data_IF_586324839166
#
_entry.id   IF_586324839166
#
_cell.length_a   1.000
_cell.length_b   1.000
_cell.length_c   1.000
_cell.angle_alpha   90.00
_cell.angle_beta   90.00
_cell.angle_gamma   90.00
#
_symmetry.space_group_name_H-M   'P 1'
#
loop_
_entity.id
_entity.type
_entity.pdbx_description
1 polymer ?
#
# COMPACT_ATOMS: atom_id res chain seq x y z
N UNK A 1 -1.35 9.91 29.11
CA UNK A 1 -2.72 10.46 30.38
C UNK A 1 -3.51 9.17 30.47
N UNK A 2 -4.25 8.54 31.10
CA UNK A 2 -5.56 8.33 31.21
C UNK A 2 -6.92 9.09 30.97
N UNK A 3 -7.17 8.94 30.00
CA UNK A 3 -8.66 9.42 29.82
C UNK A 3 -10.11 8.40 30.10
N UNK A 4 -10.92 9.58 30.59
CA UNK A 4 -12.23 8.54 31.21
C UNK A 4 -13.35 8.36 29.97
N UNK A 5 -13.03 9.07 29.30
CA UNK A 5 -13.99 8.48 27.89
C UNK A 5 -13.51 7.65 27.18
N UNK A 6 -12.74 7.52 26.99
CA UNK A 6 -11.71 6.37 25.99
C UNK A 6 -11.74 5.35 26.86
N UNK A 7 -11.87 5.09 28.25
CA UNK A 7 -11.56 4.37 29.51
C UNK A 7 -9.89 3.59 29.35
N UNK A 8 -9.31 4.42 29.08
CA UNK A 8 -7.74 4.04 28.76
C UNK A 8 -6.54 4.78 28.73
N UNK A 9 -5.57 4.52 28.33
CA UNK A 9 -4.17 5.06 28.27
C UNK A 9 -3.72 5.49 27.10
N UNK A 10 -4.09 6.78 27.21
CA UNK A 10 -3.80 7.47 25.50
C UNK A 10 -2.30 7.71 25.38
N UNK A 11 -1.53 7.79 24.94
CA UNK A 11 -0.06 8.94 24.35
C UNK A 11 -0.08 9.48 23.38
N UNK A 12 -0.14 10.56 23.06
CA UNK A 12 0.02 11.10 21.70
C UNK A 12 0.59 12.46 22.41
N UNK A 13 0.50 14.28 21.74
CA UNK A 13 0.83 15.06 21.79
C UNK A 13 -0.48 16.29 22.05
N UNK A 14 -0.20 16.84 22.83
CA UNK A 14 -1.10 18.13 23.32
C UNK A 14 -1.82 18.43 22.32
N UNK A 15 -1.49 18.74 20.99
CA UNK A 15 -1.92 19.30 19.95
C UNK A 15 -2.65 18.65 19.13
N UNK A 16 -2.72 17.19 18.77
CA UNK A 16 -3.16 16.02 18.53
C UNK A 16 -4.64 16.07 19.01
N UNK A 17 -4.64 16.17 20.31
CA UNK A 17 -5.97 15.98 21.41
C UNK A 17 -6.59 17.36 20.85
N UNK A 18 -6.47 18.37 20.60
CA UNK A 18 -7.01 19.60 20.05
C UNK A 18 -7.86 19.13 18.89
N UNK A 19 -7.25 18.60 18.21
CA UNK A 19 -7.28 18.64 16.03
C UNK A 19 -6.53 16.91 16.29
N UNK A 20 -7.87 16.51 15.68
CA UNK A 20 -7.49 15.07 15.29
C UNK A 20 -7.08 14.70 13.20
N UNK A 21 -7.11 16.30 12.94
CA UNK A 21 -6.43 16.48 11.80
C UNK A 21 -4.75 16.54 11.37
N UNK A 22 -4.16 16.49 12.92
CA UNK A 22 -2.86 16.37 13.08
C UNK A 22 -2.22 15.32 12.47
N UNK A 23 -0.70 15.33 12.03
CA UNK A 23 -0.21 14.00 11.34
C UNK A 23 0.29 13.26 12.51
N UNK A 24 0.44 13.84 13.42
CA UNK A 24 0.72 13.29 15.19
C UNK A 24 0.26 11.75 15.31
N UNK A 25 0.99 10.98 15.73
CA UNK A 25 0.44 9.51 16.00
C UNK A 25 -0.15 9.70 17.35
N UNK A 26 -1.29 8.99 17.19
CA UNK A 26 -1.98 8.64 18.29
C UNK A 26 -2.43 6.93 19.01
N UNK A 27 -1.77 6.63 20.07
CA UNK A 27 -2.10 4.90 20.51
C UNK A 27 -2.84 4.99 21.84
N UNK A 28 -4.20 4.41 22.12
CA UNK A 28 -4.32 4.19 23.15
C UNK A 28 -4.53 2.63 23.45
N UNK A 29 -4.48 2.89 24.79
CA UNK A 29 -4.12 0.99 25.32
C UNK A 29 -6.14 1.22 25.98
N UNK A 30 -6.95 0.54 25.93
CA UNK A 30 -8.34 -0.20 26.08
C UNK A 30 -8.18 -1.05 27.43
N UNK A 31 -7.79 -0.56 28.68
CA UNK A 31 -8.01 -1.47 29.98
C UNK A 31 -9.04 -2.72 29.99
N UNK A 32 -9.73 -2.34 29.27
CA UNK A 32 -11.00 -3.07 29.67
C UNK A 32 -11.24 -4.14 28.90
N UNK A 33 -11.05 -4.03 27.48
CA UNK A 33 -11.32 -4.25 26.14
C UNK A 33 -10.40 -5.48 25.76
N UNK A 34 -8.63 -4.91 26.59
CA UNK A 34 -7.89 -5.95 26.41
C UNK A 34 -7.55 -5.24 24.87
N UNK A 35 -7.43 -4.22 24.20
CA UNK A 35 -7.10 -3.59 22.84
C UNK A 35 -6.19 -2.41 22.55
N UNK A 36 -4.88 -2.29 21.99
CA UNK A 36 -4.46 -1.54 21.65
C UNK A 36 -4.41 -0.87 20.15
N UNK A 37 -4.72 0.48 20.78
CA UNK A 37 -5.43 0.70 19.01
C UNK A 37 -4.30 2.14 18.48
N UNK A 38 -3.93 2.64 17.15
CA UNK A 38 -2.80 3.21 17.70
C UNK A 38 -3.58 3.95 16.10
N UNK A 39 -3.04 5.45 15.33
CA UNK A 39 -2.90 5.67 14.11
C UNK A 39 -1.50 6.57 13.54
N UNK A 40 -1.62 6.59 12.35
CA UNK A 40 -0.44 7.47 12.31
C UNK A 40 0.78 6.47 10.97
N UNK A 41 1.83 7.27 10.80
CA UNK A 41 2.72 6.44 10.00
C UNK A 41 3.27 5.28 10.52
N UNK A 42 3.20 4.05 9.63
CA UNK A 42 3.28 2.66 9.79
C UNK A 42 4.61 2.25 9.14
N UNK A 43 5.65 1.34 10.07
CA UNK A 43 7.06 1.31 9.23
C UNK A 43 7.11 -0.80 9.17
N UNK A 44 6.16 -1.19 8.62
CA UNK A 44 6.31 -2.55 8.14
C UNK A 44 7.25 -3.32 7.23
N UNK A 45 7.82 -2.28 6.48
CA UNK A 45 9.14 -2.65 5.85
C UNK A 45 9.89 -1.68 5.88
N UNK A 46 11.49 -2.10 6.14
CA UNK A 46 12.50 -1.55 6.08
C UNK A 46 12.78 -0.94 4.68
N UNK A 47 13.07 0.34 4.43
CA UNK A 47 14.22 0.88 2.98
C UNK A 47 14.65 -0.24 2.20
N UNK A 48 13.66 -0.72 0.97
CA UNK A 48 14.47 -1.83 0.37
C UNK A 48 15.37 -0.94 -0.47
N UNK A 49 15.73 0.26 -0.81
CA UNK A 49 16.16 1.32 -1.22
C UNK A 49 15.79 1.19 -2.91
N UNK A 50 15.71 0.23 -3.27
CA UNK A 50 15.12 0.33 -4.67
C UNK A 50 13.61 0.92 -5.16
N UNK A 51 12.95 -0.26 -4.58
CA UNK A 51 11.37 -0.32 -4.00
C UNK A 51 11.35 0.60 -2.26
N UNK A 52 10.31 1.64 -2.81
CA UNK A 52 10.18 2.17 -1.40
C UNK A 52 8.71 2.11 -1.60
N UNK A 53 8.20 2.10 -0.33
CA UNK A 53 6.87 2.39 0.33
C UNK A 53 6.33 2.89 1.52
N UNK A 54 5.20 3.78 1.62
CA UNK A 54 5.07 4.38 2.97
C UNK A 54 3.50 3.52 2.69
N UNK A 55 3.34 3.21 4.25
CA UNK A 55 2.17 3.04 4.94
C UNK A 55 1.83 4.19 5.86
N UNK A 56 0.19 4.32 5.89
CA UNK A 56 0.03 5.28 7.16
C UNK A 56 -1.36 4.41 7.39
N UNK A 57 -2.25 4.70 8.74
CA UNK A 57 -3.69 4.68 8.91
C UNK A 57 -3.59 4.19 10.27
N UNK A 58 -4.60 2.99 10.65
CA UNK A 58 -4.77 2.58 11.26
C UNK A 58 -4.21 1.23 12.09
N UNK A 59 -3.72 1.12 13.37
CA UNK A 59 -3.14 -0.34 13.52
C UNK A 59 -4.07 -0.87 15.10
N UNK A 60 -4.56 -2.31 15.35
CA UNK A 60 -5.07 -2.72 16.12
C UNK A 60 -4.64 -3.79 16.65
N UNK A 61 -3.77 -3.84 17.95
CA UNK A 61 -3.64 -5.16 18.53
C UNK A 61 -5.21 -5.56 19.52
N UNK A 62 -5.44 -6.70 19.24
CA UNK A 62 -6.34 -7.32 20.03
C UNK A 62 -5.87 -8.34 20.74
N UNK A 63 -5.15 -7.72 22.32
CA UNK A 63 -4.45 -8.64 22.93
C UNK A 63 -5.29 -10.40 23.66
N UNK A 64 -5.99 -10.01 23.95
CA UNK A 64 -7.09 -11.38 23.50
C UNK A 64 -6.66 -12.88 22.73
N UNK A 65 -6.92 -12.42 21.51
CA UNK A 65 -6.86 -13.51 20.20
C UNK A 65 -5.38 -13.36 19.93
N UNK A 66 -4.39 -12.21 20.33
CA UNK A 66 -2.89 -12.17 19.96
C UNK A 66 -2.85 -12.05 18.56
N UNK A 67 -3.84 -11.13 17.99
CA UNK A 67 -4.04 -10.29 16.16
C UNK A 67 -3.80 -9.29 16.22
N UNK A 68 -2.97 -8.93 15.34
CA UNK A 68 -2.52 -7.55 14.76
C UNK A 68 -2.93 -7.61 13.56
N UNK A 69 -3.46 -6.17 13.19
CA UNK A 69 -4.47 -5.86 11.83
C UNK A 69 -4.05 -4.12 11.93
N UNK A 70 -4.04 -3.64 10.36
CA UNK A 70 -3.95 -3.18 10.04
C UNK A 70 -4.63 -1.82 8.91
N UNK A 71 -5.06 -1.10 9.02
CA UNK A 71 -5.76 -0.92 7.65
C UNK A 71 -5.70 0.75 7.31
N UNK A 72 -5.42 1.01 6.38
CA UNK A 72 -4.87 2.10 6.02
C UNK A 72 -4.26 2.40 4.35
N UNK A 73 -3.27 3.62 3.97
CA UNK A 73 -3.22 4.01 2.54
C UNK A 73 -1.76 3.52 2.56
N UNK A 74 -1.48 2.61 1.55
CA UNK A 74 0.23 2.33 1.11
C UNK A 74 0.43 2.71 -0.31
N UNK A 75 1.13 3.17 -0.18
CA UNK A 75 1.97 3.70 -1.84
C UNK A 75 3.36 2.81 -1.35
N UNK A 76 3.42 3.07 -3.54
CA UNK A 76 4.51 2.21 -3.64
C UNK A 76 4.87 2.58 -4.89
N UNK A 77 6.72 3.08 -4.93
CA UNK A 77 7.42 3.44 -6.14
C UNK A 77 8.15 1.99 -5.97
N UNK A 78 8.04 1.87 -7.61
CA UNK A 78 9.10 0.66 -8.16
C UNK A 78 9.48 1.03 -9.34
N UNK A 79 10.60 1.43 -9.54
CA UNK A 79 11.36 1.56 -11.43
C UNK A 79 10.48 0.86 -11.86
N UNK A 80 10.33 1.40 -13.36
CA UNK A 80 9.63 1.00 -14.40
C UNK A 80 9.34 2.20 -15.39
N UNK A 81 8.98 1.59 -16.23
CA UNK A 81 8.74 2.72 -17.19
C UNK A 81 7.62 3.20 -17.14
N UNK A 82 7.43 4.69 -17.18
CA UNK A 82 6.22 5.64 -16.84
C UNK A 82 5.00 5.01 -17.80
N UNK A 83 5.39 4.31 -18.61
CA UNK A 83 3.97 4.01 -19.66
C UNK A 83 3.15 2.69 -19.37
N UNK A 84 4.44 1.80 -18.71
CA UNK A 84 4.38 0.32 -18.43
C UNK A 84 3.43 0.03 -16.74
N UNK A 85 3.12 1.62 -16.10
CA UNK A 85 2.44 1.79 -15.21
C UNK A 85 1.32 2.50 -15.73
N UNK A 86 1.50 3.25 -16.54
CA UNK A 86 0.35 3.89 -17.26
C UNK A 86 -0.79 2.85 -18.12
N UNK A 87 0.18 2.22 -18.75
CA UNK A 87 -1.03 0.52 -19.43
C UNK A 87 -1.48 0.03 -18.11
N UNK A 88 -1.09 -0.26 -17.29
CA UNK A 88 -1.39 -0.90 -15.44
C UNK A 88 -2.77 0.19 -15.25
N UNK A 89 -2.53 1.39 -14.91
CA UNK A 89 -3.65 2.02 -15.03
C UNK A 89 -5.18 1.90 -15.70
N UNK A 90 -4.67 1.91 -17.14
CA UNK A 90 -6.07 1.41 -17.68
C UNK A 90 -6.32 -0.01 -17.99
N UNK A 91 -5.67 -0.99 -17.52
CA UNK A 91 -6.65 -1.96 -16.99
C UNK A 91 -7.32 -2.22 -15.64
N UNK A 92 -7.31 -1.14 -15.30
CA UNK A 92 -7.79 -1.27 -13.93
C UNK A 92 -8.82 0.40 -13.48
N UNK A 93 -9.08 0.99 -14.57
CA UNK A 93 -9.87 1.92 -14.62
C UNK A 93 -11.43 1.32 -15.62
N UNK A 94 -12.01 1.23 -14.46
CA UNK A 94 -13.38 0.42 -14.25
C UNK A 94 -14.64 1.70 -14.81
N UNK A 95 -14.31 3.21 -14.61
CA UNK A 95 -15.30 4.35 -14.52
C UNK A 95 -16.02 4.44 -12.86
N UNK A 96 -15.80 3.25 -12.16
CA UNK A 96 -16.55 3.20 -10.43
C UNK A 96 -15.64 4.73 -9.98
N UNK A 97 -15.97 5.69 -9.56
CA UNK A 97 -15.52 7.41 -9.28
C UNK A 97 -15.23 7.00 -7.54
N UNK A 98 -14.78 7.22 -6.98
CA UNK A 98 -14.83 7.48 -5.61
C UNK A 98 -15.99 7.84 -4.65
N UNK A 99 -16.33 6.69 -3.42
CA UNK A 99 -16.97 7.18 -2.70
C UNK A 99 -16.92 7.06 -1.30
N UNK A 100 -15.33 7.04 -1.28
CA UNK A 100 -14.55 7.02 0.16
C UNK A 100 -13.89 7.60 0.93
N UNK A 101 -14.36 9.28 0.79
CA UNK A 101 -14.07 10.10 1.45
C UNK A 101 -14.20 10.30 3.00
N UNK A 102 -14.98 9.34 3.37
CA UNK A 102 -15.26 9.61 5.03
C UNK A 102 -14.86 8.23 6.44
N UNK A 103 -14.25 7.22 5.62
CA UNK A 103 -13.45 6.00 6.33
C UNK A 103 -12.50 6.97 7.45
N UNK A 104 -12.53 6.91 8.38
CA UNK A 104 -12.06 7.12 9.75
C UNK A 104 -9.89 6.96 9.04
N UNK A 105 -9.57 5.74 9.06
CA UNK A 105 -8.41 5.02 8.74
C UNK A 105 -7.79 5.85 7.54
N UNK A 106 -8.48 5.65 6.37
CA UNK A 106 -8.41 6.35 5.52
C UNK A 106 -7.96 7.96 5.74
N UNK A 107 -8.68 8.52 6.15
CA UNK A 107 -8.78 10.11 6.53
C UNK A 107 -7.37 10.34 7.44
N UNK A 108 -7.07 9.45 8.65
CA UNK A 108 -6.24 8.99 9.37
C UNK A 108 -4.36 9.15 8.77
N UNK A 109 -4.64 8.13 7.62
CA UNK A 109 -3.53 7.94 7.18
C UNK A 109 -3.32 8.85 5.86
N UNK A 110 -4.35 9.60 5.34
CA UNK A 110 -4.04 10.88 4.39
C UNK A 110 -3.32 11.65 4.97
N UNK A 111 -3.83 12.01 6.05
CA UNK A 111 -3.06 13.17 7.12
C UNK A 111 -1.72 13.21 7.78
N UNK A 112 -1.45 11.24 7.67
CA UNK A 112 -0.12 11.19 8.37
C UNK A 112 0.87 11.16 7.16
N UNK A 113 0.40 10.68 5.82
CA UNK A 113 1.23 10.69 4.69
C UNK A 113 1.83 12.35 4.17
N UNK A 114 0.48 13.50 4.04
CA UNK A 114 0.63 14.11 3.17
C UNK A 114 1.06 15.16 4.35
N UNK A 115 0.81 15.22 6.13
CA UNK A 115 0.11 16.51 6.58
C UNK A 115 -0.94 16.82 6.87
N UNK A 116 -0.77 17.90 7.43
CA UNK A 116 -2.18 18.55 7.90
C UNK A 116 -3.00 19.22 6.68
N UNK A 117 -1.95 20.37 6.20
CA UNK A 117 -2.72 21.23 4.68
C UNK A 117 -2.47 20.66 3.42
N UNK A 118 -1.75 19.68 3.15
CA UNK A 118 -1.65 19.22 1.75
C UNK A 118 -2.84 17.74 2.09
N UNK A 119 -2.98 17.11 3.04
CA UNK A 119 -4.10 16.03 3.36
C UNK A 119 -5.47 16.45 3.28
N UNK A 120 -5.38 17.70 4.04
CA UNK A 120 -7.24 18.43 4.33
C UNK A 120 -7.68 19.00 2.64
N UNK A 121 -6.44 19.71 1.92
CA UNK A 121 -6.28 20.00 0.62
C UNK A 121 -7.22 18.96 -0.09
N UNK A 122 -6.61 17.72 0.04
CA UNK A 122 -6.34 16.72 -1.15
C UNK A 122 -7.87 16.05 -0.73
N UNK A 123 -8.10 15.73 0.72
CA UNK A 123 -9.60 15.03 0.96
C UNK A 123 -10.58 16.00 0.82
N UNK A 124 -10.65 17.70 0.82
CA UNK A 124 -11.73 17.98 0.71
C UNK A 124 -11.92 18.24 -1.13
N UNK A 125 -10.84 18.30 -1.69
CA UNK A 125 -11.06 17.62 -2.95
C UNK A 125 -10.68 16.51 -3.59
N UNK A 126 -11.27 14.92 -3.50
CA UNK A 126 -10.94 14.21 -3.75
C UNK A 126 -11.76 14.07 -5.36
N UNK A 127 -12.97 14.21 -5.93
CA UNK A 127 -13.56 14.57 -6.84
C UNK A 127 -12.94 15.03 -7.29
N UNK A 128 -12.29 16.48 -7.27
CA UNK A 128 -11.55 16.94 -8.14
C UNK A 128 -10.30 16.44 -8.67
N UNK A 129 -9.26 15.80 -8.34
CA UNK A 129 -8.22 15.47 -8.07
C UNK A 129 -8.48 13.85 -9.21
N UNK A 130 -9.76 13.10 -8.73
CA UNK A 130 -10.49 12.07 -9.58
C UNK A 130 -10.73 12.40 -10.90
N UNK A 131 -10.85 13.42 -11.05
CA UNK A 131 -11.18 13.96 -12.42
C UNK A 131 -10.70 14.75 -13.42
N UNK A 132 -9.53 15.25 -12.96
CA UNK A 132 -8.53 16.17 -13.24
C UNK A 132 -7.01 15.59 -13.28
N UNK A 133 -6.76 14.50 -12.30
CA UNK A 133 -5.69 13.58 -12.61
C UNK A 133 -4.41 14.26 -12.05
N UNK A 134 -4.94 15.61 -11.08
CA UNK A 134 -3.98 16.24 -10.37
C UNK A 134 -3.83 15.87 -8.91
N UNK A 135 -3.18 14.93 -8.34
CA UNK A 135 -2.73 14.55 -7.30
C UNK A 135 -1.49 15.30 -6.41
N UNK A 136 -1.14 15.40 -5.05
CA UNK A 136 -0.52 16.16 -4.54
C UNK A 136 0.73 14.71 -4.65
N UNK A 137 1.99 15.72 -5.27
CA UNK A 137 3.51 15.17 -5.52
C UNK A 137 3.50 13.75 -4.51
N UNK A 138 3.44 13.69 -3.13
CA UNK A 138 3.77 12.43 -2.29
C UNK A 138 2.71 11.36 -3.13
N UNK A 139 1.84 11.45 -3.70
CA UNK A 139 0.69 10.38 -4.07
C UNK A 139 1.25 10.22 -5.33
N UNK A 140 1.68 10.87 -6.24
CA UNK A 140 2.36 10.39 -7.60
C UNK A 140 3.12 9.34 -7.64
N UNK A 141 3.24 8.32 -6.67
CA UNK A 141 3.45 7.13 -6.81
C UNK A 141 3.55 6.33 -7.98
N UNK A 142 4.01 4.69 -7.90
CA UNK A 142 3.72 4.08 -9.16
C UNK A 142 2.48 3.33 -8.70
N UNK A 143 2.31 2.99 -7.59
CA UNK A 143 0.90 2.63 -7.08
C UNK A 143 0.56 3.12 -6.01
N UNK A 144 -0.64 3.61 -5.51
CA UNK A 144 -1.11 3.91 -4.36
C UNK A 144 -2.22 3.15 -4.40
N UNK A 145 -2.60 2.41 -2.83
CA UNK A 145 -3.59 1.81 -2.45
C UNK A 145 -4.49 2.44 -1.10
N UNK A 146 -5.87 2.29 -1.07
CA UNK A 146 -6.44 2.81 -0.34
C UNK A 146 -6.52 1.19 0.72
N UNK A 147 -7.61 1.41 1.71
CA UNK A 147 -8.39 -0.07 2.44
C UNK A 147 -7.55 -1.20 2.74
N UNK A 148 -6.35 -0.99 2.50
CA UNK A 148 -5.00 -1.85 2.81
C UNK A 148 -5.24 -2.86 3.98
N UNK A 149 -6.11 -3.70 4.23
CA UNK A 149 -6.35 -4.52 5.37
C UNK A 149 -5.27 -5.22 5.41
N UNK A 150 -4.07 -5.67 6.48
CA UNK A 150 -2.96 -6.31 6.97
C UNK A 150 -2.92 -6.91 7.92
N UNK A 151 -2.81 -8.30 8.41
CA UNK A 151 -2.96 -9.13 9.35
C UNK A 151 -1.96 -9.71 9.33
N UNK A 152 -1.31 -10.00 11.15
CA UNK A 152 0.25 -10.44 10.96
C UNK A 152 0.27 -11.78 11.21
N UNK A 153 0.99 -12.62 10.35
CA UNK A 153 1.16 -14.18 10.42
C UNK A 153 2.24 -14.04 11.57
N UNK A 154 2.44 -14.74 12.63
CA UNK A 154 3.49 -15.23 13.69
C UNK A 154 4.00 -16.64 12.64
N UNK A 155 2.71 -17.55 12.28
CA UNK A 155 3.60 -18.47 11.42
C UNK A 155 4.63 -18.04 9.87
N UNK A 156 4.34 -17.16 9.68
CA UNK A 156 4.87 -16.93 8.28
C UNK A 156 5.76 -15.62 8.41
N UNK A 157 6.12 -15.11 9.36
CA UNK A 157 6.91 -13.96 9.85
C UNK A 157 6.29 -12.85 8.81
N UNK A 158 5.23 -12.28 8.37
CA UNK A 158 5.00 -11.19 7.17
C UNK A 158 3.21 -10.73 7.72
N UNK A 159 3.26 -10.07 6.94
CA UNK A 159 2.04 -8.98 6.60
C UNK A 159 1.07 -9.51 5.92
N UNK A 160 0.46 -10.18 6.15
CA UNK A 160 -0.64 -10.56 4.67
C UNK A 160 -2.25 -9.66 4.59
N UNK A 161 -2.52 -9.15 3.27
CA UNK A 161 -3.88 -8.87 3.13
C UNK A 161 -4.53 -9.73 2.40
N UNK A 162 -5.61 -10.52 2.33
CA UNK A 162 -6.37 -11.34 1.73
C UNK A 162 -7.64 -10.47 2.00
N UNK A 163 -7.92 -10.17 0.88
CA UNK A 163 -9.77 -9.25 0.54
C UNK A 163 -9.25 -8.42 -0.05
N UNK A 164 -10.44 -7.05 -0.55
CA UNK A 164 -10.59 -5.91 -1.39
C UNK A 164 -9.22 -4.85 -0.68
N UNK A 165 -8.93 -4.18 -1.67
CA UNK A 165 -8.17 -2.92 -1.37
C UNK A 165 -8.86 -1.67 -2.99
N UNK A 166 -8.74 -0.39 -2.47
CA UNK A 166 -8.79 0.32 -3.71
C UNK A 166 -7.56 0.87 -4.22
N UNK A 167 -7.56 1.05 -5.69
CA UNK A 167 -6.61 1.22 -6.40
C UNK A 167 -6.67 2.97 -6.74
N UNK A 168 -6.23 3.64 -6.13
CA UNK A 168 -6.64 5.06 -5.60
C UNK A 168 -6.09 5.65 -6.93
N UNK A 169 -4.61 5.47 -7.53
CA UNK A 169 -4.09 6.08 -8.75
C UNK A 169 -2.74 5.33 -8.77
N UNK A 170 -2.70 5.71 -10.31
CA UNK A 170 -0.76 5.17 -10.51
C UNK A 170 -0.25 6.41 -11.21
N UNK A 171 0.57 6.88 -10.46
CA UNK A 171 1.18 8.03 -10.64
C UNK A 171 -0.29 9.35 -10.61
N UNK A 172 -0.03 9.92 -11.62
CA UNK A 172 -1.59 11.06 -12.04
C UNK A 172 -2.69 10.44 -12.67
N UNK A 173 -2.46 9.52 -12.83
CA UNK A 173 -3.76 8.53 -13.67
C UNK A 173 -4.60 7.88 -12.33
N UNK A 174 -5.66 8.83 -12.28
CA UNK A 174 -6.51 8.60 -11.68
C UNK A 174 -7.60 6.69 -12.06
N UNK A 175 -7.84 6.10 -11.03
CA UNK A 175 -8.38 4.46 -11.27
C UNK A 175 -9.42 4.28 -10.25
N UNK A 176 -9.29 4.84 -8.77
CA UNK A 176 -10.23 4.52 -7.77
C UNK A 176 -11.08 3.53 -7.63
N UNK A 177 -10.57 2.16 -8.34
CA UNK A 177 -11.19 1.05 -8.16
C UNK A 177 -11.09 0.35 -7.29
N UNK A 178 -12.32 -0.46 -6.68
CA UNK A 178 -11.85 -1.62 -5.56
C UNK A 178 -11.61 -3.16 -7.13
N UNK A 179 -10.54 -3.35 -6.02
CA UNK A 179 -9.93 -4.76 -6.52
C UNK A 179 -9.59 -6.05 -5.47
N UNK A 180 -10.30 -7.33 -6.01
CA UNK A 180 -9.18 -8.31 -5.13
C UNK A 180 -7.88 -7.90 -5.27
N UNK A 181 -7.32 -7.98 -3.62
CA UNK A 181 -6.40 -8.27 -2.92
C UNK A 181 -5.54 -8.15 -2.62
N UNK A 182 -4.11 -8.93 -2.70
CA UNK A 182 -3.09 -9.94 -1.86
C UNK A 182 -1.57 -9.27 -1.68
N UNK A 183 -1.74 -8.91 -0.91
CA UNK A 183 -0.17 -8.45 -0.10
C UNK A 183 0.21 -9.27 0.80
N UNK A 184 1.59 -9.65 0.57
CA UNK A 184 2.39 -9.95 1.69
C UNK A 184 3.47 -9.45 1.61
N UNK A 185 3.73 -8.58 2.96
CA UNK A 185 4.87 -7.75 3.24
C UNK A 185 5.92 -8.25 4.20
N UNK A 186 7.48 -9.23 4.37
CA UNK A 186 8.15 -9.34 4.76
C UNK A 186 9.34 -9.24 4.95
N UNK A 187 9.38 -8.84 6.34
CA UNK A 187 11.08 -8.33 6.64
C UNK A 187 11.81 -9.24 6.47
N UNK A 188 13.01 -9.17 6.15
CA UNK A 188 14.18 -10.25 6.37
C UNK A 188 15.58 -9.56 6.85
N UNK A 189 16.51 -9.94 7.24
CA UNK A 189 18.29 -9.60 7.53
C UNK A 189 18.87 -8.82 6.48
N UNK A 190 18.53 -9.26 5.36
CA UNK A 190 18.88 -8.88 4.55
C UNK A 190 18.00 -8.34 3.22
N UNK A 191 16.85 -7.78 3.66
CA UNK A 191 15.69 -6.27 2.88
C UNK A 191 14.48 -7.15 2.89
N UNK A 192 13.18 -5.94 2.83
CA UNK A 192 12.35 -6.67 2.56
C UNK A 192 12.34 -7.39 1.61
N UNK A 193 10.84 -8.45 1.00
CA UNK A 193 10.27 -8.80 0.38
C UNK A 193 8.68 -8.39 0.53
N UNK A 194 8.21 -7.79 -0.86
CA UNK A 194 6.85 -7.86 -1.29
C UNK A 194 6.15 -8.29 -2.46
N UNK A 195 4.53 -8.90 -1.85
CA UNK A 195 4.35 -10.16 -2.81
C UNK A 195 2.95 -9.00 -3.10
N UNK A 196 2.25 -8.80 -4.37
CA UNK A 196 1.30 -8.05 -4.62
C UNK A 196 0.74 -8.90 -5.52
N UNK A 197 -0.72 -8.75 -5.46
CA UNK A 197 -1.54 -9.28 -6.60
C UNK A 197 -2.71 -8.63 -6.67
N UNK A 198 -3.14 -8.08 -7.60
CA UNK A 198 -4.52 -6.92 -7.83
C UNK A 198 -5.33 -7.99 -9.09
N UNK A 199 -6.48 -7.97 -8.62
CA UNK A 199 -7.80 -8.62 -9.81
C UNK A 199 -8.57 -7.95 -9.90
N UNK A 200 -9.23 -7.51 -11.19
CA UNK A 200 -10.44 -7.16 -11.00
C UNK A 200 -11.47 -8.07 -11.56
N UNK A 201 -11.28 -9.26 -11.98
CA UNK A 201 -12.12 -10.27 -12.29
C UNK A 201 -11.67 -10.23 -14.02
N UNK A 202 -11.42 -9.48 -14.76
CA UNK A 202 -10.93 -8.93 -15.76
C UNK A 202 -9.61 -9.39 -16.18
N UNK A 203 -9.16 -8.70 -15.54
CA UNK A 203 -7.57 -8.12 -15.52
C UNK A 203 -6.72 -8.33 -14.14
N UNK A 204 -5.42 -8.64 -14.09
CA UNK A 204 -4.77 -8.85 -12.92
C UNK A 204 -3.29 -8.38 -13.06
N UNK A 205 -2.45 -7.65 -12.05
CA UNK A 205 -1.47 -7.30 -11.82
C UNK A 205 -0.52 -8.73 -10.98
N UNK A 206 0.20 -8.85 -11.28
CA UNK A 206 1.01 -10.03 -10.37
C UNK A 206 2.70 -8.97 -10.30
N UNK A 207 3.05 -8.73 -8.59
CA UNK A 207 4.59 -7.88 -8.31
C UNK A 207 4.69 -8.82 -7.05
N UNK A 208 6.30 -9.06 -7.94
CA UNK A 208 6.66 -9.53 -5.96
C UNK A 208 8.73 -8.92 -6.46
N UNK A 209 9.03 -8.44 -5.29
CA UNK A 209 10.27 -7.72 -5.18
C UNK A 209 10.69 -8.47 -4.03
N UNK A 210 11.95 -8.87 -4.43
CA UNK A 210 12.98 -9.43 -3.39
C UNK A 210 14.58 -8.93 -3.34
N UNK A 211 14.82 -8.76 -2.63
CA UNK A 211 16.80 -7.92 -2.34
C UNK A 211 16.44 -6.66 -3.18
N UNK A 212 17.25 -6.96 -5.01
CA UNK A 212 17.43 -6.15 -5.60
C UNK A 212 16.10 -6.16 -6.95
N UNK A 213 15.63 -7.44 -7.02
CA UNK A 213 14.95 -7.86 -8.42
C UNK A 213 13.55 -7.86 -8.15
N UNK A 214 12.73 -7.33 -8.65
CA UNK A 214 11.48 -7.31 -8.71
C UNK A 214 11.09 -8.07 -10.29
N UNK A 215 9.93 -8.89 -9.80
CA UNK A 215 8.98 -9.95 -11.22
C UNK A 215 7.34 -9.08 -11.14
N UNK A 216 7.01 -8.75 -12.38
CA UNK A 216 6.35 -8.44 -12.93
C UNK A 216 5.36 -9.08 -13.95
N UNK A 217 4.07 -9.43 -13.72
CA UNK A 217 3.57 -9.80 -15.06
C UNK A 217 1.99 -9.02 -15.24
N UNK A 218 1.12 -8.83 -15.92
CA UNK A 218 0.05 -8.29 -16.21
C UNK A 218 -1.17 -9.76 -16.90
N UNK A 219 -2.19 -9.71 -16.72
CA UNK A 219 -3.55 -9.84 -17.63
C UNK A 219 -2.71 -9.67 -19.48
N UNK A 220 -2.61 -7.86 -19.40
CA UNK A 220 -2.38 -7.69 -21.00
C UNK A 220 -0.71 -8.30 -21.51
N UNK A 221 -1.26 -8.98 -22.50
CA UNK A 221 0.27 -9.73 -22.99
C UNK A 221 0.86 -8.56 -24.05
N UNK A 222 0.41 -7.42 -24.29
CA UNK A 222 1.56 -6.18 -24.83
C UNK A 222 1.82 -6.11 -23.61
N UNK A 223 1.41 -5.76 -22.83
CA UNK A 223 2.49 -5.04 -21.38
C UNK A 223 3.69 -6.17 -20.99
N UNK A 224 3.25 -7.07 -20.85
CA UNK A 224 4.25 -8.51 -21.16
C UNK A 224 5.75 -8.41 -21.87
N UNK A 225 5.02 -8.19 -23.31
CA UNK A 225 5.82 -8.43 -24.06
C UNK A 225 6.89 -7.26 -24.32
N UNK A 226 6.17 -6.23 -23.83
CA UNK A 226 7.01 -4.73 -23.61
C UNK A 226 8.12 -4.88 -22.58
N UNK A 227 7.83 -5.92 -21.64
CA UNK A 227 8.90 -6.35 -19.99
C UNK A 227 9.93 -7.49 -21.44
N UNK A 228 9.53 -8.21 -21.57
CA UNK A 228 10.46 -9.34 -22.60
C UNK A 228 11.78 -8.77 -23.53
N UNK A 229 10.89 -7.49 -24.61
CA UNK A 229 11.83 -7.28 -25.68
C UNK A 229 12.92 -6.00 -25.06
N UNK A 230 12.82 -5.34 -23.49
CA UNK A 230 13.85 -4.74 -23.16
C UNK A 230 14.91 -5.52 -22.51
N UNK A 231 15.97 -4.89 -23.40
CA UNK A 231 17.52 -5.11 -23.00
C UNK A 231 17.65 -5.39 -21.34
N UNK A 232 18.85 -6.59 -20.89
CA UNK A 232 18.95 -6.37 -19.56
C UNK A 232 19.62 -5.35 -18.74
N UNK A 233 20.31 -4.23 -19.62
CA UNK A 233 20.55 -2.75 -18.80
C UNK A 233 19.02 -2.35 -18.72
N UNK A 234 18.15 -2.07 -20.05
CA UNK A 234 16.97 -1.07 -20.00
C UNK A 234 16.58 -1.36 -18.91
N UNK A 235 16.94 -3.16 -18.35
CA UNK A 235 15.49 -3.38 -16.96
C UNK A 235 16.67 -3.40 -16.12
N UNK A 236 17.54 -2.26 -15.98
CA UNK A 236 18.26 -2.21 -14.47
C UNK A 236 18.71 -0.83 -14.15
N UNK A 237 18.60 -1.01 -12.46
CA UNK A 237 18.82 0.10 -12.36
C UNK A 237 20.68 0.24 -11.83
N UNK A 238 21.48 1.07 -11.91
CA UNK A 238 22.71 0.52 -11.23
C UNK A 238 22.67 1.59 -10.33
N UNK A 239 23.34 0.83 -9.32
CA UNK A 239 23.63 1.43 -7.90
C UNK A 239 23.93 2.46 -8.15
N UNK A 240 23.95 3.86 -6.98
CA UNK A 240 23.78 5.40 -7.03
C UNK A 240 24.32 6.00 -5.98
N UNK A 241 25.29 5.71 -5.17
CA UNK A 241 25.66 6.16 -3.33
C UNK A 241 25.29 4.94 -3.05
N UNK A 242 24.14 5.76 -2.16
CA UNK A 242 23.31 4.78 -0.77
C UNK A 242 22.49 3.54 -1.51
N UNK A 243 22.06 4.29 -2.65
CA UNK A 243 20.77 3.95 -3.79
C UNK A 243 21.25 2.27 -3.84
N UNK A 244 20.73 0.55 -3.68
CA UNK A 244 21.04 -0.19 -4.56
C UNK A 244 20.54 -0.39 -5.52
N UNK A 245 21.67 -1.09 -6.11
CA UNK A 245 21.27 -1.68 -7.68
C UNK A 245 19.41 -2.26 -7.73
N UNK A 246 18.94 -2.08 -8.71
CA UNK A 246 17.59 -2.57 -9.11
C UNK A 246 17.67 -3.41 -10.33
N UNK A 247 16.46 -4.43 -11.00
CA UNK A 247 16.67 -4.52 -11.76
C UNK A 247 15.12 -5.95 -11.75
N UNK A 248 14.42 -5.39 -12.86
CA UNK A 248 12.74 -5.90 -13.28
C UNK A 248 12.78 -6.91 -14.14
N UNK A 249 12.04 -8.08 -14.14
CA UNK A 249 11.89 -9.27 -15.11
C UNK A 249 10.56 -9.51 -15.21
N UNK A 250 10.27 -10.47 -16.39
CA UNK A 250 8.71 -10.78 -16.29
C UNK A 250 8.84 -12.02 -15.65
N UNK A 251 7.68 -12.00 -14.40
CA UNK A 251 7.64 -13.49 -13.69
C UNK A 251 7.35 -14.56 -14.51
N UNK A 252 7.34 -15.93 -13.71
CA UNK A 252 6.64 -16.80 -14.48
C UNK A 252 5.33 -16.87 -14.28
N UNK A 253 4.60 -17.68 -15.16
CA UNK A 253 3.35 -17.94 -14.78
C UNK A 253 3.16 -18.96 -13.47
N UNK A 254 4.11 -19.75 -13.31
CA UNK A 254 3.69 -20.64 -12.04
C UNK A 254 4.13 -19.89 -11.06
N UNK A 255 4.72 -18.46 -10.96
CA UNK A 255 4.72 -18.14 -9.57
C UNK A 255 3.48 -17.56 -9.11
N UNK A 256 2.41 -16.98 -10.00
CA UNK A 256 1.44 -16.50 -10.09
C UNK A 256 0.25 -17.65 -9.51
N UNK A 257 0.23 -18.83 -10.17
CA UNK A 257 -0.26 -19.89 -9.89
C UNK A 257 0.11 -20.91 -8.31
N UNK A 258 1.33 -20.58 -8.10
CA UNK A 258 2.02 -20.88 -6.54
C UNK A 258 0.80 -19.92 -5.90
N UNK A 259 0.64 -18.85 -5.62
CA UNK A 259 0.57 -17.60 -5.41
C UNK A 259 -1.07 -17.59 -4.76
N UNK A 260 -1.67 -18.04 -5.96
CA UNK A 260 -3.19 -18.22 -5.84
C UNK A 260 -3.53 -19.81 -5.24
N UNK A 261 -2.85 -20.41 -5.26
CA UNK A 261 -3.06 -21.94 -4.23
C UNK A 261 -2.55 -21.77 -2.70
N UNK A 262 -1.75 -20.89 -2.94
CA UNK A 262 -0.85 -20.74 -1.14
C UNK A 262 -2.13 -20.22 -0.52
N UNK A 263 -3.09 -19.32 -0.97
CA UNK A 263 -3.76 -18.25 -0.32
C UNK A 263 -5.25 -18.99 -0.83
N UNK A 264 -5.57 -19.95 -1.68
CA UNK A 264 -6.90 -21.03 -1.67
C UNK A 264 -7.81 -20.84 -2.43
N UNK A 265 -7.17 -19.26 -3.72
CA UNK A 265 -8.03 -18.92 -4.70
C UNK A 265 -8.19 -20.24 -5.80
N UNK A 266 -9.48 -20.32 -5.97
CA UNK A 266 -9.38 -21.43 -6.91
C UNK A 266 -9.51 -20.80 -8.22
N UNK A 267 -9.20 -21.63 -9.85
CA UNK A 267 -9.08 -20.97 -10.96
C UNK A 267 -10.25 -20.94 -11.49
#
# INVERSE_FOLDING_TARGET
YYDRQEQGYVVTTYEKLKDFTLPDPYLIFHNYDCDLYGTGPLKVLENTGAVTTALAGAVRHDLVKDEVSIDGVMTMNAPLDEKAWEAVAQLFNDGSGSLRSDETAYIDGIYALLGQKDGGEFLENIGLHENEGKFPRFLRQTLVLSEVNLSYSGRYKSFISEGTATIQNIYNQPVFAEVSCLIEVKERRRGGEIILYLDNGTDYLYLSFKGIVMSIRSSDEAFNQGILEKDAKDRSVKAKGDAPAFTYNLAGKGKIMLLKRRFGIEE
#
